data_IF_828358522396
#
_entry.id   IF_828358522396
#
_cell.length_a   1.000
_cell.length_b   1.000
_cell.length_c   1.000
_cell.angle_alpha   90.00
_cell.angle_beta   90.00
_cell.angle_gamma   90.00
#
_symmetry.space_group_name_H-M   'P 1'
#
loop_
_entity.id
_entity.type
_entity.pdbx_description
1 polymer ?
#
# COMPACT_ATOMS: atom_id res chain seq x y z
N UNK A 1 12.03 -57.73 -9.92
CA UNK A 1 12.30 -57.34 -8.69
C UNK A 1 12.93 -55.80 -8.99
N UNK A 2 14.09 -55.39 -9.74
CA UNK A 2 14.39 -53.93 -9.58
C UNK A 2 14.06 -53.08 -9.82
N UNK A 3 13.24 -53.37 -10.62
CA UNK A 3 12.05 -51.71 -11.06
C UNK A 3 10.94 -51.82 -9.82
N UNK A 4 10.35 -52.42 -9.50
CA UNK A 4 9.44 -52.50 -8.44
C UNK A 4 9.95 -51.90 -6.96
N UNK A 5 11.74 -52.55 -6.87
CA UNK A 5 12.10 -52.33 -5.67
C UNK A 5 12.54 -50.16 -5.70
N UNK A 6 13.03 -50.00 -7.22
CA UNK A 6 13.51 -48.66 -7.63
C UNK A 6 12.23 -47.76 -7.36
N UNK A 7 10.89 -48.39 -7.80
CA UNK A 7 9.40 -47.60 -7.61
C UNK A 7 9.47 -47.31 -6.11
N UNK A 8 9.60 -48.47 -5.55
CA UNK A 8 9.14 -48.01 -3.96
C UNK A 8 10.26 -47.20 -3.17
N UNK A 9 11.32 -47.27 -3.70
CA UNK A 9 12.32 -46.49 -2.52
C UNK A 9 12.00 -44.97 -3.44
N UNK A 10 11.67 -44.55 -4.72
CA UNK A 10 10.67 -43.48 -5.10
C UNK A 10 10.19 -43.19 -4.13
N UNK A 11 8.91 -43.34 -4.11
CA UNK A 11 8.12 -43.36 -3.10
C UNK A 11 8.37 -42.75 -1.74
N UNK A 12 9.09 -43.62 -1.31
CA UNK A 12 9.73 -43.66 0.31
C UNK A 12 10.72 -41.82 0.11
N UNK A 13 11.07 -41.70 -0.69
CA UNK A 13 12.04 -40.50 -1.13
C UNK A 13 10.96 -39.05 -1.39
N UNK A 14 10.10 -39.21 -2.27
CA UNK A 14 8.60 -38.55 -2.36
C UNK A 14 7.89 -38.41 -1.11
N UNK A 15 7.94 -39.00 -0.36
CA UNK A 15 6.91 -39.54 1.07
C UNK A 15 7.69 -38.58 2.08
N UNK A 16 9.09 -38.69 2.09
CA UNK A 16 10.35 -38.00 2.95
C UNK A 16 10.35 -36.42 2.88
N UNK A 17 10.49 -36.26 1.68
CA UNK A 17 10.72 -34.80 0.92
C UNK A 17 8.99 -33.52 1.53
N UNK A 18 8.19 -34.59 1.07
CA UNK A 18 7.05 -34.20 1.40
C UNK A 18 6.86 -33.08 2.37
N UNK A 19 7.01 -34.42 3.78
CA UNK A 19 7.13 -33.82 5.02
C UNK A 19 8.14 -32.68 5.91
N UNK A 20 9.16 -32.67 4.97
CA UNK A 20 10.33 -31.25 5.11
C UNK A 20 9.79 -30.29 4.53
N UNK A 21 9.17 -30.19 3.59
CA UNK A 21 8.48 -29.03 2.66
C UNK A 21 7.17 -28.28 3.39
N UNK A 22 6.54 -29.20 4.12
CA UNK A 22 5.47 -28.62 4.38
C UNK A 22 6.27 -28.01 5.95
N UNK A 23 7.27 -28.54 6.29
CA UNK A 23 7.88 -27.60 7.82
C UNK A 23 8.56 -26.23 7.14
N UNK A 24 9.36 -26.19 6.27
CA UNK A 24 9.65 -25.16 5.53
C UNK A 24 9.12 -24.22 4.95
N UNK A 25 7.81 -24.10 4.71
CA UNK A 25 6.92 -23.35 4.42
C UNK A 25 5.81 -22.77 5.54
N UNK A 26 5.99 -23.66 6.76
CA UNK A 26 5.10 -23.34 7.77
C UNK A 26 6.22 -22.50 8.50
N UNK A 27 7.71 -22.36 8.09
CA UNK A 27 8.57 -21.65 9.09
C UNK A 27 8.68 -20.06 8.47
N UNK A 28 8.66 -20.25 7.07
CA UNK A 28 7.96 -19.28 6.20
C UNK A 28 7.24 -18.22 6.47
N UNK A 29 5.94 -19.05 6.71
CA UNK A 29 5.00 -18.26 6.43
C UNK A 29 5.05 -17.97 8.06
N UNK A 30 5.78 -18.26 9.43
CA UNK A 30 5.93 -17.27 10.81
C UNK A 30 6.70 -16.48 10.66
N UNK A 31 7.72 -16.69 9.93
CA UNK A 31 8.48 -15.38 10.07
C UNK A 31 8.05 -14.21 9.07
N UNK A 32 7.49 -14.55 7.68
CA UNK A 32 6.58 -13.36 6.96
C UNK A 32 5.42 -12.88 8.32
N UNK A 33 4.63 -13.87 9.04
CA UNK A 33 3.84 -12.97 9.89
C UNK A 33 4.49 -12.28 10.81
N UNK A 34 5.57 -12.72 11.36
CA UNK A 34 5.55 -11.77 12.79
C UNK A 34 6.42 -10.84 12.24
N UNK A 35 7.46 -10.78 10.82
CA UNK A 35 7.87 -9.45 10.24
C UNK A 35 6.96 -8.39 10.01
N UNK A 36 5.54 -8.64 9.72
CA UNK A 36 3.95 -8.01 9.45
C UNK A 36 3.97 -7.79 10.48
N UNK A 37 3.41 -8.30 11.58
CA UNK A 37 2.85 -7.81 12.95
C UNK A 37 4.19 -6.87 13.85
N UNK A 38 5.33 -7.19 13.78
CA UNK A 38 6.50 -6.13 14.37
C UNK A 38 6.18 -4.45 13.68
N UNK A 39 6.06 -5.19 12.40
CA UNK A 39 6.33 -3.73 11.61
C UNK A 39 4.36 -2.92 11.78
N UNK A 40 3.50 -3.78 12.41
CA UNK A 40 2.28 -3.27 12.82
C UNK A 40 2.44 -2.30 13.96
N UNK A 41 3.14 -3.14 14.72
CA UNK A 41 3.05 -2.65 16.04
C UNK A 41 4.26 -1.55 16.34
N UNK A 42 5.47 -1.36 15.40
CA UNK A 42 6.05 0.13 15.89
C UNK A 42 5.50 0.67 15.23
N UNK A 43 4.41 0.53 13.69
CA UNK A 43 3.48 1.75 13.27
C UNK A 43 2.53 2.34 14.36
N UNK A 44 2.24 1.70 14.77
CA UNK A 44 0.78 1.88 15.97
C UNK A 44 1.53 2.67 17.00
N UNK A 45 2.85 1.98 17.75
CA UNK A 45 3.55 2.76 18.55
C UNK A 45 3.82 4.74 18.08
N UNK A 46 4.03 4.31 16.93
CA UNK A 46 4.70 5.30 16.48
C UNK A 46 3.28 6.94 16.49
N UNK A 47 1.93 6.47 16.21
CA UNK A 47 1.19 6.92 15.57
C UNK A 47 0.78 7.15 17.23
N UNK A 48 1.06 6.11 18.45
CA UNK A 48 0.33 6.80 19.58
C UNK A 48 1.19 8.33 20.13
N UNK A 49 2.32 8.10 19.87
CA UNK A 49 3.48 9.23 20.38
C UNK A 49 2.92 10.40 19.43
N UNK A 50 2.50 10.14 18.54
CA UNK A 50 2.25 11.31 17.16
C UNK A 50 0.86 12.07 18.19
N UNK A 51 0.21 11.13 18.52
CA UNK A 51 -1.70 11.59 18.48
C UNK A 51 -1.53 11.98 20.02
N UNK A 52 -0.43 11.45 21.12
CA UNK A 52 -0.24 12.13 22.46
C UNK A 52 0.72 13.50 22.26
N UNK A 53 1.29 13.49 21.42
CA UNK A 53 2.03 15.04 20.53
C UNK A 53 1.11 16.19 20.65
N UNK A 54 0.05 15.52 19.87
CA UNK A 54 -0.81 16.41 19.02
C UNK A 54 -1.94 16.91 19.87
N UNK A 55 -2.82 16.37 20.85
CA UNK A 55 -3.31 16.43 22.28
C UNK A 55 -2.80 17.09 23.04
N UNK A 56 -1.69 16.60 23.63
CA UNK A 56 -0.77 18.34 24.27
C UNK A 56 -0.86 19.95 23.46
N UNK A 57 -0.32 19.31 21.91
CA UNK A 57 -0.16 20.96 21.18
C UNK A 57 -1.88 21.46 21.12
N UNK A 58 -2.57 20.54 21.10
CA UNK A 58 -3.71 21.17 20.72
C UNK A 58 -4.82 21.73 21.94
N UNK A 59 -3.90 21.55 23.41
CA UNK A 59 -4.37 22.23 24.80
C UNK A 59 -3.52 23.27 24.85
N UNK A 60 -2.47 23.91 24.02
CA UNK A 60 -1.49 25.03 23.96
C UNK A 60 -2.58 26.23 23.87
N UNK A 61 -2.59 27.18 24.39
CA UNK A 61 -3.81 28.23 24.49
C UNK A 61 -3.26 29.06 23.36
N UNK A 62 -2.21 28.95 22.36
CA UNK A 62 -1.73 30.03 21.45
C UNK A 62 -2.10 28.91 19.98
N UNK A 63 -2.23 28.01 20.20
CA UNK A 63 -2.51 26.83 18.99
C UNK A 63 -4.33 27.03 19.07
N UNK A 64 -4.94 27.01 20.40
CA UNK A 64 -6.52 27.59 20.15
C UNK A 64 -6.37 28.48 19.97
N UNK A 65 -5.55 30.15 19.99
CA UNK A 65 -5.94 31.31 19.59
C UNK A 65 -5.82 30.91 17.83
N UNK A 66 -4.48 30.64 17.87
CA UNK A 66 -4.20 30.29 16.14
C UNK A 66 -5.30 30.12 15.48
N UNK A 67 -5.98 28.53 15.83
CA UNK A 67 -7.36 27.67 15.20
C UNK A 67 -8.20 28.67 15.08
N UNK A 68 -8.90 29.52 16.13
CA UNK A 68 -9.81 30.16 16.16
C UNK A 68 -9.75 31.60 15.04
N UNK A 69 -8.54 32.08 14.97
CA UNK A 69 -8.18 32.89 14.37
C UNK A 69 -8.46 32.52 12.95
N UNK A 70 -7.47 31.68 12.65
CA UNK A 70 -7.87 31.34 11.43
C UNK A 70 -9.24 30.79 10.67
N UNK A 71 -10.12 30.16 11.34
CA UNK A 71 -11.29 29.95 10.93
C UNK A 71 -12.24 30.98 11.17
N UNK A 72 -11.92 32.32 11.75
CA UNK A 72 -12.20 33.41 11.22
C UNK A 72 -11.87 34.53 10.38
N UNK A 73 -10.81 33.59 9.22
CA UNK A 73 -9.77 33.90 8.29
C UNK A 73 -9.24 35.34 8.70
N UNK A 74 -8.97 35.91 10.07
CA UNK A 74 -8.37 36.88 10.98
C UNK A 74 -6.63 36.34 10.61
N UNK A 75 -5.79 38.00 10.59
CA UNK A 75 -4.23 37.73 10.20
C UNK A 75 -3.32 38.08 11.75
N UNK A 76 -2.52 37.32 12.11
CA UNK A 76 -1.68 38.28 13.03
C UNK A 76 -0.94 39.13 12.65
N UNK A 77 -0.28 40.13 13.53
CA UNK A 77 0.64 41.07 12.56
C UNK A 77 1.73 40.31 12.54
N UNK A 78 2.33 40.93 10.71
CA UNK A 78 3.24 40.37 9.88
C UNK A 78 2.61 38.89 9.91
N UNK A 79 1.53 38.38 9.10
CA UNK A 79 1.48 37.30 8.47
C UNK A 79 0.74 38.17 7.28
N UNK A 80 0.90 36.71 5.95
CA UNK A 80 0.25 37.09 4.58
C UNK A 80 -0.11 36.19 4.64
N UNK A 81 -1.45 36.90 3.92
CA UNK A 81 -2.41 35.90 3.15
C UNK A 81 -1.97 35.81 1.60
N UNK A 82 -2.21 34.45 1.60
CA UNK A 82 -1.91 33.45 0.63
C UNK A 82 -3.49 33.14 -0.50
N UNK A 83 -3.96 34.12 -1.25
CA UNK A 83 -5.18 33.82 -2.03
C UNK A 83 -4.40 32.48 -2.78
N UNK A 84 -4.96 31.88 -3.04
CA UNK A 84 -5.24 30.31 -4.64
C UNK A 84 -6.27 30.09 -4.99
N UNK A 85 -5.72 30.97 -6.39
CA UNK A 85 -7.07 30.86 -7.35
C UNK A 85 -7.61 29.37 -7.26
N UNK A 86 -8.98 29.07 -7.93
CA UNK A 86 -9.27 27.82 -7.96
C UNK A 86 -8.38 26.98 -9.52
N UNK A 87 -8.24 26.07 -9.85
CA UNK A 87 -7.69 25.65 -10.60
C UNK A 87 -8.99 25.89 -12.08
N UNK A 88 -8.11 25.99 -13.04
CA UNK A 88 -9.11 25.95 -14.25
C UNK A 88 -9.81 24.61 -14.50
N UNK A 89 -10.68 24.50 -14.75
CA UNK A 89 -11.74 22.80 -14.73
C UNK A 89 -10.95 23.07 -16.29
N UNK A 90 -10.46 22.24 -16.56
CA UNK A 90 -9.88 21.60 -17.86
C UNK A 90 -10.73 20.75 -18.19
N UNK A 91 -11.81 20.52 -19.55
CA UNK A 91 -12.36 19.88 -20.18
C UNK A 91 -11.82 18.44 -20.64
N UNK A 92 -12.02 17.72 -19.41
CA UNK A 92 -11.46 16.16 -19.33
C UNK A 92 -11.70 15.53 -21.23
N UNK A 93 -11.09 15.59 -22.10
CA UNK A 93 -11.61 15.17 -23.29
C UNK A 93 -10.95 14.06 -23.06
N UNK A 94 -12.56 12.99 -23.48
CA UNK A 94 -12.51 11.48 -23.46
C UNK A 94 -11.64 11.26 -24.60
N UNK A 95 -10.58 11.10 -24.08
CA UNK A 95 -10.03 10.16 -25.97
C UNK A 95 -10.60 8.95 -25.51
N UNK A 96 -11.58 8.24 -26.85
CA UNK A 96 -11.25 6.91 -26.71
C UNK A 96 -10.76 5.74 -26.27
N UNK A 97 -11.04 5.22 -26.10
CA UNK A 97 -10.36 4.25 -25.24
C UNK A 97 -9.66 2.88 -26.21
N UNK A 98 -8.07 3.09 -26.83
CA UNK A 98 -7.43 2.66 -27.47
C UNK A 98 -7.60 0.80 -27.66
N UNK A 99 -8.28 0.77 -29.01
CA UNK A 99 -8.62 -0.79 -29.31
C UNK A 99 -7.57 -1.44 -28.70
N UNK A 100 -7.38 -2.57 -28.24
CA UNK A 100 -6.06 -3.36 -27.90
C UNK A 100 -5.45 -3.61 -29.01
N UNK A 101 -4.10 -3.65 -28.80
CA UNK A 101 -2.98 -3.95 -29.83
C UNK A 101 -3.33 -5.01 -31.21
N UNK A 102 -3.75 -5.89 -31.05
CA UNK A 102 -3.85 -7.16 -31.84
C UNK A 102 -5.19 -6.14 -33.03
N UNK A 103 -5.97 -5.64 -32.44
CA UNK A 103 -7.30 -5.62 -33.25
C UNK A 103 -6.58 -4.06 -34.16
N UNK A 104 -6.25 -3.59 -33.49
CA UNK A 104 -5.07 -2.25 -34.47
C UNK A 104 -4.74 -2.96 -35.23
N UNK A 105 -3.59 -3.79 -35.27
CA UNK A 105 -3.00 -4.81 -36.13
C UNK A 105 -4.13 -5.67 -37.40
N UNK A 106 -4.77 -6.30 -36.80
CA UNK A 106 -5.96 -7.16 -37.86
C UNK A 106 -6.90 -5.87 -38.97
N UNK A 107 -6.91 -4.73 -37.95
CA UNK A 107 -7.70 -3.58 -38.84
C UNK A 107 -6.85 -2.71 -39.57
N UNK A 108 -5.56 -2.43 -39.44
CA UNK A 108 -4.80 -2.04 -40.12
C UNK A 108 -4.54 -3.44 -41.71
N UNK A 109 -4.60 -4.35 -41.56
CA UNK A 109 -4.11 -5.38 -42.55
C UNK A 109 -5.70 -5.85 -43.21
N UNK A 110 -6.68 -5.68 -42.68
CA UNK A 110 -8.05 -6.33 -43.01
C UNK A 110 -9.01 -5.66 -42.81
N UNK A 111 -8.76 -4.46 -42.72
CA UNK A 111 -10.45 -3.42 -42.94
C UNK A 111 -10.37 -2.86 -44.10
N UNK A 112 -11.81 -2.35 -44.95
CA UNK A 112 -11.77 -2.41 -45.53
C UNK A 112 -11.59 -0.82 -45.93
#
# INVERSE_FOLDING_TARGET
>A
MKLIKNTVFIFLLIFLFSSLLTNLFSYKSKLDFYQQFKQNFEKEKKRNIELKTEVVRKKNTEEIEKIIRNDLNLLKDNEIALIIPSPAKTPVSVTPTPLPNWKQWWELYFGK
#
